data_IF_540124175707
#
_entry.id   IF_540124175707
#
_cell.length_a   1.000
_cell.length_b   1.000
_cell.length_c   1.000
_cell.angle_alpha   90.00
_cell.angle_beta   90.00
_cell.angle_gamma   90.00
#
_symmetry.space_group_name_H-M   'P 1'
#
loop_
_entity.id
_entity.type
_entity.pdbx_description
1 polymer ?
#
# COMPACT_ATOMS: atom_id res chain seq x y z
N UNK A 1 5.76 9.12 22.34
CA UNK A 1 4.97 7.68 22.78
C UNK A 1 4.54 7.85 21.28
N UNK A 2 4.18 6.64 20.48
CA UNK A 2 3.91 6.35 19.75
C UNK A 2 2.47 5.77 19.34
N UNK A 3 1.63 6.02 19.18
CA UNK A 3 0.00 5.40 19.12
C UNK A 3 -0.28 4.83 17.96
N UNK A 4 -0.17 3.30 18.09
CA UNK A 4 -0.78 2.63 17.16
C UNK A 4 -2.06 2.01 17.39
N UNK A 5 -2.38 2.48 15.99
CA UNK A 5 -3.96 2.01 16.00
C UNK A 5 -4.15 0.40 14.78
N UNK A 6 -4.98 0.04 15.37
CA UNK A 6 -5.13 -1.37 14.21
C UNK A 6 -6.66 -1.68 14.17
N UNK A 7 -7.51 -1.26 13.17
CA UNK A 7 -9.33 -1.67 13.24
C UNK A 7 -9.19 -2.76 12.46
N UNK A 8 -10.45 -3.86 12.43
CA UNK A 8 -10.72 -4.61 11.80
C UNK A 8 -12.14 -3.77 10.60
N UNK A 9 -12.12 -4.42 9.49
CA UNK A 9 -13.45 -3.95 9.16
C UNK A 9 -14.16 -5.09 8.42
N UNK A 10 -15.13 -5.29 9.03
CA UNK A 10 -16.53 -6.46 8.44
C UNK A 10 -16.99 -6.11 7.33
N UNK A 11 -17.15 -4.74 7.19
CA UNK A 11 -17.84 -4.47 5.99
C UNK A 11 -16.82 -4.13 4.79
N UNK A 12 -16.42 -5.68 4.08
CA UNK A 12 -15.51 -5.81 3.01
C UNK A 12 -16.26 -4.92 2.01
N UNK A 13 -17.27 -4.81 1.50
CA UNK A 13 -17.64 -4.47 -0.32
C UNK A 13 -17.86 -2.86 -0.09
N UNK A 14 -18.23 -2.24 1.47
CA UNK A 14 -18.36 -0.79 1.46
C UNK A 14 -16.53 -0.34 1.86
N UNK A 15 -15.76 -0.89 2.23
CA UNK A 15 -14.28 -0.96 2.24
C UNK A 15 -13.80 -0.63 0.84
N UNK A 16 -13.73 -1.69 0.15
CA UNK A 16 -13.14 -1.68 -1.33
C UNK A 16 -13.81 -0.71 -2.10
N UNK A 17 -15.01 -0.35 -2.13
CA UNK A 17 -15.60 0.54 -2.41
C UNK A 17 -15.42 2.21 -2.55
N UNK A 18 -15.18 2.31 -1.26
CA UNK A 18 -14.48 3.96 -0.43
C UNK A 18 -13.31 3.77 -1.29
N UNK A 19 -12.27 2.88 -1.35
CA UNK A 19 -10.77 2.72 -1.73
C UNK A 19 -10.84 2.67 -2.75
N UNK A 20 -11.63 2.61 -3.80
CA UNK A 20 -11.67 2.96 -5.34
C UNK A 20 -11.24 1.56 -6.11
N UNK A 21 -11.01 0.16 -5.29
CA UNK A 21 -10.23 -0.60 -5.89
C UNK A 21 -10.95 -1.40 -6.58
N UNK A 22 -10.52 -2.14 -8.10
CA UNK A 22 -10.58 -2.91 -8.86
C UNK A 22 -10.18 -4.01 -8.79
N UNK A 23 -11.21 -5.24 -7.75
CA UNK A 23 -10.91 -6.10 -7.88
C UNK A 23 -11.61 -7.33 -8.41
N UNK A 24 -11.02 -8.14 -9.34
CA UNK A 24 -11.85 -9.34 -9.81
C UNK A 24 -12.85 -10.03 -9.16
N UNK A 25 -12.60 -11.32 -7.75
CA UNK A 25 -13.26 -11.85 -7.34
C UNK A 25 -13.56 -11.39 -5.50
N UNK A 26 -13.73 -10.09 -5.27
CA UNK A 26 -13.50 -9.17 -3.95
C UNK A 26 -13.75 -9.79 -2.91
N UNK A 27 -14.93 -11.07 -3.03
CA UNK A 27 -15.35 -12.06 -1.88
C UNK A 27 -14.48 -12.96 -1.66
N UNK A 28 -13.35 -13.71 -2.16
CA UNK A 28 -12.09 -13.95 -1.56
C UNK A 28 -11.53 -13.19 -0.92
N UNK A 29 -11.59 -11.71 -0.61
CA UNK A 29 -10.75 -11.48 1.07
C UNK A 29 -11.84 -11.46 2.03
N UNK A 30 -10.89 -11.87 2.63
CA UNK A 30 -11.01 -12.60 4.51
C UNK A 30 -11.40 -11.72 5.30
N UNK A 31 -9.55 -10.63 5.14
CA UNK A 31 -10.00 -10.08 6.82
C UNK A 31 -9.32 -8.42 5.59
N UNK A 32 -9.75 -7.44 6.21
CA UNK A 32 -9.55 -6.19 6.30
C UNK A 32 -8.98 -5.60 7.56
N UNK A 33 -8.21 -4.92 7.52
CA UNK A 33 -7.37 -3.88 8.55
C UNK A 33 -7.23 -2.53 8.18
N UNK A 34 -6.99 -1.79 8.71
CA UNK A 34 -6.58 -0.67 8.80
C UNK A 34 -5.69 -0.19 9.87
N UNK A 35 -4.77 0.41 9.67
CA UNK A 35 -3.62 0.45 10.69
C UNK A 35 -2.33 2.09 10.12
N UNK A 36 -1.94 2.39 11.25
CA UNK A 36 -0.84 3.34 11.53
C UNK A 36 -0.77 3.84 12.69
N UNK A 37 -0.69 5.16 12.93
CA UNK A 37 0.14 5.70 14.14
C UNK A 37 -0.25 7.11 14.31
N UNK A 38 -1.07 7.40 15.33
CA UNK A 38 -1.99 8.31 15.67
C UNK A 38 -0.72 9.64 16.58
N UNK A 39 -0.66 10.81 15.91
CA UNK A 39 0.33 11.38 16.29
C UNK A 39 -0.19 12.37 18.06
N UNK A 40 0.62 11.91 18.96
CA UNK A 40 0.81 12.98 19.90
C UNK A 40 0.79 14.27 20.47
N UNK A 41 0.96 14.36 19.49
CA UNK A 41 2.06 16.32 19.11
C UNK A 41 1.84 16.64 18.32
N UNK A 42 1.07 17.70 17.78
CA UNK A 42 1.03 18.67 16.81
C UNK A 42 2.37 19.21 15.61
N UNK A 43 3.99 19.01 16.46
CA UNK A 43 4.60 18.72 16.37
C UNK A 43 5.54 17.38 15.42
N UNK A 44 4.67 16.57 15.18
CA UNK A 44 5.44 15.14 14.84
C UNK A 44 4.95 14.76 13.40
N UNK A 45 6.03 14.83 12.79
CA UNK A 45 5.59 13.71 11.64
C UNK A 45 4.72 12.85 11.15
N UNK A 46 3.55 12.98 11.29
CA UNK A 46 2.43 11.86 11.06
C UNK A 46 3.04 10.99 10.09
N UNK A 47 3.26 11.59 8.98
CA UNK A 47 3.54 10.70 7.75
C UNK A 47 4.81 10.17 7.72
N UNK A 48 6.20 10.22 8.40
CA UNK A 48 7.00 9.87 8.66
C UNK A 48 6.86 8.44 9.92
N UNK A 49 6.34 9.14 10.58
CA UNK A 49 5.82 8.04 11.82
C UNK A 49 5.30 6.86 11.45
N UNK A 50 3.70 6.97 10.37
CA UNK A 50 3.31 5.84 9.97
C UNK A 50 3.74 5.16 8.82
N UNK A 51 4.88 5.63 7.81
CA UNK A 51 5.97 5.18 7.01
C UNK A 51 6.82 4.67 7.77
N UNK A 52 7.04 4.37 8.94
CA UNK A 52 8.20 3.51 10.44
C UNK A 52 7.12 2.51 10.58
N UNK A 53 6.18 2.40 10.79
CA UNK A 53 5.51 1.55 11.53
C UNK A 53 5.20 0.40 9.49
N UNK A 54 4.96 1.02 8.64
CA UNK A 54 4.90 0.35 7.91
C UNK A 54 6.31 -0.55 7.60
N UNK A 55 7.06 0.18 7.47
CA UNK A 55 8.64 -0.20 7.32
C UNK A 55 9.06 -1.56 8.32
N UNK A 56 8.50 -0.85 9.58
CA UNK A 56 8.73 -1.92 10.96
C UNK A 56 7.81 -3.47 10.52
N UNK A 57 6.39 -3.09 9.80
CA UNK A 57 5.46 -4.35 9.90
C UNK A 57 6.72 -5.37 8.68
N UNK A 58 6.54 -4.19 7.65
CA UNK A 58 7.20 -5.50 6.43
C UNK A 58 8.38 -5.71 6.86
N UNK A 59 9.03 -5.41 7.61
CA UNK A 59 10.31 -6.09 8.04
C UNK A 59 10.58 -6.83 8.61
N UNK A 60 9.33 -7.19 9.61
CA UNK A 60 9.22 -7.61 10.69
C UNK A 60 8.05 -9.33 10.01
N UNK A 61 7.78 -9.06 9.18
CA UNK A 61 6.96 -9.82 8.25
C UNK A 61 8.17 -10.59 7.19
N UNK A 62 9.16 -10.07 6.89
CA UNK A 62 10.65 -10.60 6.21
C UNK A 62 9.85 -11.34 5.40
N UNK A 63 8.76 -10.70 4.62
CA UNK A 63 8.31 -11.62 3.05
C UNK A 63 8.77 -11.12 1.81
N UNK A 64 9.72 -11.56 1.35
CA UNK A 64 10.01 -11.10 -0.22
C UNK A 64 10.10 -12.01 -1.08
N UNK A 65 10.12 -11.50 -2.37
CA UNK A 65 9.98 -10.10 -3.18
C UNK A 65 8.30 -9.57 -2.62
N UNK A 66 8.58 -8.03 -2.84
CA UNK A 66 7.31 -7.47 -2.27
C UNK A 66 7.47 -6.35 -3.79
N UNK A 67 6.34 -6.53 -4.24
CA UNK A 67 5.99 -5.52 -5.48
C UNK A 67 5.47 -4.11 -5.17
N UNK A 68 6.10 -3.22 -5.20
CA UNK A 68 5.57 -2.20 -4.67
C UNK A 68 5.16 -0.94 -6.26
N UNK A 69 3.97 -0.41 -6.33
CA UNK A 69 3.64 -0.12 -7.62
C UNK A 69 2.85 1.10 -6.88
N UNK A 70 3.23 2.09 -7.94
CA UNK A 70 2.98 3.78 -7.51
C UNK A 70 2.96 4.64 -8.84
N UNK A 71 2.13 5.46 -8.87
CA UNK A 71 2.30 5.98 -10.35
C UNK A 71 0.58 6.44 -10.79
N UNK A 72 0.61 6.69 -11.73
CA UNK A 72 -0.73 7.03 -12.69
C UNK A 72 -1.47 8.71 -12.34
N UNK A 73 -0.74 9.42 -11.74
CA UNK A 73 -0.96 10.62 -11.02
C UNK A 73 0.04 11.70 -11.81
N UNK A 74 1.43 10.98 -11.10
CA UNK A 74 2.33 12.00 -10.75
C UNK A 74 3.73 11.46 -11.74
N UNK A 75 4.49 12.61 -12.96
CA UNK A 75 5.52 11.61 -13.98
C UNK A 75 6.61 12.67 -12.95
N UNK A 76 7.48 12.14 -12.06
CA UNK A 76 8.88 12.49 -11.54
C UNK A 76 9.72 11.86 -12.32
N UNK A 77 10.89 13.08 -12.51
CA UNK A 77 11.90 12.61 -13.78
C UNK A 77 12.88 12.15 -12.92
N UNK A 78 12.90 12.08 -11.45
CA UNK A 78 14.22 12.04 -10.79
C UNK A 78 14.14 10.57 -10.21
N UNK A 79 12.73 9.73 -10.41
CA UNK A 79 12.16 8.47 -10.14
C UNK A 79 13.55 7.46 -10.56
N UNK A 80 13.84 7.57 -11.94
CA UNK A 80 13.60 6.73 -12.87
C UNK A 80 15.34 6.85 -12.60
N UNK A 81 16.26 7.95 -12.32
CA UNK A 81 17.45 7.89 -12.12
C UNK A 81 17.85 7.24 -10.49
N UNK A 82 16.97 7.23 -10.19
CA UNK A 82 17.06 6.93 -8.74
C UNK A 82 16.77 5.67 -8.70
N UNK A 83 16.12 4.35 -9.34
CA UNK A 83 16.13 3.18 -9.18
C UNK A 83 17.02 2.88 -9.81
N UNK A 84 17.45 3.52 -10.75
CA UNK A 84 18.73 2.84 -11.46
C UNK A 84 20.22 2.62 -10.95
N UNK A 85 20.19 4.08 -9.91
CA UNK A 85 21.32 4.14 -9.12
C UNK A 85 21.27 3.11 -7.73
N UNK A 86 20.01 2.87 -7.82
CA UNK A 86 19.69 1.79 -6.69
C UNK A 86 19.96 0.24 -6.87
N UNK A 87 20.00 0.28 -8.38
CA UNK A 87 19.92 -1.23 -8.85
C UNK A 87 18.56 -2.11 -8.34
N UNK A 88 17.66 -1.05 -8.48
CA UNK A 88 16.59 -1.69 -8.40
C UNK A 88 15.58 -2.45 -9.28
N UNK A 89 14.99 -3.79 -9.22
CA UNK A 89 14.30 -4.07 -10.34
C UNK A 89 12.99 -3.68 -10.79
N UNK A 90 12.32 -2.85 -11.54
CA UNK A 90 11.72 -2.77 -12.09
C UNK A 90 10.96 -2.31 -13.48
N UNK A 91 9.33 -2.67 -13.31
CA UNK A 91 8.85 -2.65 -14.38
C UNK A 91 7.90 -0.96 -14.69
N UNK A 92 7.89 -0.37 -16.11
CA UNK A 92 7.25 0.68 -16.84
C UNK A 92 5.72 0.68 -17.30
N UNK A 93 4.81 0.88 -16.65
CA UNK A 93 3.68 0.32 -17.40
C UNK A 93 3.21 2.00 -17.80
N UNK A 94 3.08 2.24 -19.12
CA UNK A 94 2.28 3.26 -19.85
C UNK A 94 1.16 3.28 -20.62
N UNK A 95 0.25 3.04 -20.08
CA UNK A 95 -1.21 3.53 -20.39
C UNK A 95 -1.62 4.27 -21.06
N UNK A 96 -1.23 4.13 -22.06
CA UNK A 96 -1.80 5.55 -23.25
C UNK A 96 -2.56 6.74 -22.39
N UNK A 97 -0.82 7.93 -22.69
CA UNK A 97 -1.09 9.44 -22.88
C UNK A 97 -0.90 9.80 -20.86
N UNK A 98 0.23 9.85 -20.59
CA UNK A 98 0.28 10.94 -19.27
C UNK A 98 0.04 10.05 -17.90
N UNK A 99 -0.51 9.01 -18.17
CA UNK A 99 -0.22 8.53 -16.35
C UNK A 99 0.42 6.80 -16.56
N UNK A 100 1.66 7.23 -16.36
CA UNK A 100 2.64 5.75 -16.10
C UNK A 100 2.85 5.44 -14.63
N UNK A 101 2.76 4.09 -14.27
CA UNK A 101 2.89 3.65 -12.79
C UNK A 101 4.23 2.92 -13.30
N UNK A 102 4.96 2.86 -12.21
CA UNK A 102 5.97 1.77 -11.89
C UNK A 102 5.84 0.59 -11.05
N UNK A 103 5.97 -0.17 -11.31
CA UNK A 103 6.28 -1.96 -10.54
C UNK A 103 7.58 -1.59 -9.78
N UNK A 104 7.88 -1.91 -8.58
CA UNK A 104 9.24 -2.49 -8.11
C UNK A 104 9.06 -3.37 -7.72
N UNK A 105 10.32 -4.48 -7.72
CA UNK A 105 10.22 -5.80 -6.97
C UNK A 105 11.32 -5.77 -6.42
N UNK A 106 11.14 -5.21 -4.96
CA UNK A 106 11.97 -5.41 -3.45
C UNK A 106 12.41 -6.76 -2.81
N UNK A 107 13.26 -7.07 -2.83
CA UNK A 107 13.83 -8.58 -2.75
C UNK A 107 14.55 -8.84 -1.50
N UNK A 108 14.78 -7.61 -0.55
CA UNK A 108 14.98 -7.29 0.90
C UNK A 108 14.70 -6.42 1.70
N UNK A 109 15.06 -6.12 2.84
CA UNK A 109 14.66 -5.31 3.88
C UNK A 109 15.26 -3.98 3.16
N UNK A 110 16.31 -4.17 3.00
CA UNK A 110 17.63 -2.66 2.90
C UNK A 110 17.24 -2.13 1.32
N UNK A 111 16.66 -2.99 0.75
CA UNK A 111 16.00 -1.99 -0.76
C UNK A 111 14.68 -1.96 -0.99
N UNK A 112 13.89 -1.97 0.69
CA UNK A 112 12.79 -1.80 0.87
C UNK A 112 12.49 -0.42 1.70
N UNK A 113 13.87 -0.14 2.56
CA UNK A 113 13.33 0.76 3.34
C UNK A 113 13.83 2.37 2.06
N UNK A 114 14.91 1.80 1.56
CA UNK A 114 15.65 2.99 0.54
C UNK A 114 14.75 3.19 -0.30
N UNK A 115 13.28 2.34 -1.09
CA UNK A 115 12.51 2.55 -1.91
C UNK A 115 11.24 3.12 -1.10
N UNK A 116 10.74 2.92 -0.13
CA UNK A 116 9.59 3.60 0.60
C UNK A 116 10.32 5.19 1.12
N UNK A 117 11.62 5.21 1.68
CA UNK A 117 12.13 6.73 1.93
C UNK A 117 11.60 7.77 0.82
N UNK A 118 11.60 7.15 -0.37
CA UNK A 118 11.99 7.75 -1.75
C UNK A 118 10.23 7.86 -2.12
N UNK A 119 10.19 7.01 -2.29
CA UNK A 119 8.65 7.28 -2.85
C UNK A 119 7.36 7.32 -1.95
N UNK A 120 7.33 6.81 -0.59
CA UNK A 120 6.13 7.05 0.20
C UNK A 120 5.58 8.07 -0.18
N UNK A 121 5.72 9.45 -0.54
CA UNK A 121 5.40 10.74 -0.30
C UNK A 121 4.21 10.68 -1.66
N UNK A 122 4.45 9.78 -2.94
CA UNK A 122 3.99 9.68 -3.83
C UNK A 122 2.18 9.27 -3.57
N UNK A 123 2.55 7.96 -2.51
CA UNK A 123 1.29 7.74 -1.85
C UNK A 123 0.94 9.57 -1.21
N UNK A 124 1.49 10.19 -0.65
CA UNK A 124 1.17 11.58 -0.29
C UNK A 124 0.52 12.67 -1.23
N UNK A 125 0.93 12.40 -2.13
CA UNK A 125 0.41 12.91 -3.28
C UNK A 125 -1.03 12.83 -4.04
N UNK A 126 -1.49 12.14 -3.11
CA UNK A 126 -2.92 11.04 -3.66
C UNK A 126 -2.56 10.31 -5.27
N UNK A 127 -1.58 9.91 -5.48
CA UNK A 127 -0.91 8.82 -6.23
C UNK A 127 -1.61 7.38 -6.06
N UNK A 128 -1.31 6.58 -6.65
CA UNK A 128 -1.99 5.17 -6.88
C UNK A 128 -0.52 4.49 -5.75
N UNK A 129 -0.85 3.85 -4.75
CA UNK A 129 0.30 3.53 -3.85
C UNK A 129 -0.14 1.93 -3.27
N UNK A 130 0.76 1.03 -4.08
CA UNK A 130 0.22 -0.47 -3.88
C UNK A 130 1.78 -1.11 -3.51
N UNK A 131 1.15 -2.43 -2.24
CA UNK A 131 2.10 -3.13 -1.92
C UNK A 131 1.45 -4.75 -2.26
N UNK A 132 1.98 -5.59 -2.59
CA UNK A 132 1.65 -6.75 -2.67
C UNK A 132 2.83 -7.85 -2.26
N UNK A 133 2.65 -8.69 -2.00
CA UNK A 133 3.92 -10.03 -1.46
C UNK A 133 3.99 -11.12 -3.14
N UNK A 134 3.05 -10.92 -3.83
CA UNK A 134 2.84 -11.71 -5.33
C UNK A 134 2.55 -10.20 -6.29
N UNK A 135 3.09 -10.78 -7.64
CA UNK A 135 2.64 -9.76 -8.67
C UNK A 135 0.85 -10.20 -8.78
N UNK A 136 0.29 -8.90 -7.92
CA UNK A 136 -1.47 -9.10 -8.22
C UNK A 136 -1.86 -8.41 -9.05
N UNK A 137 -1.10 -7.34 -10.07
CA UNK A 137 -1.83 -6.26 -10.85
C UNK A 137 -1.87 -6.69 -11.96
N UNK A 138 -3.44 -6.43 -12.96
CA UNK A 138 -2.99 -6.03 -14.42
C UNK A 138 -3.24 -4.61 -14.66
N UNK A 139 -3.42 -4.20 -15.62
CA UNK A 139 -3.57 -3.29 -16.10
C UNK A 139 -4.59 -2.94 -17.12
N UNK A 140 -6.33 -2.82 -17.39
CA UNK A 140 -7.00 -2.92 -17.86
C UNK A 140 -7.89 -1.58 -18.33
N UNK A 141 -7.81 -1.74 -19.73
CA UNK A 141 -9.16 -0.43 -20.07
C UNK A 141 -10.20 -0.61 -19.64
N UNK A 142 -10.79 0.12 -18.53
CA UNK A 142 -12.38 0.48 -18.13
C UNK A 142 -12.83 1.66 -18.37
N UNK A 143 -14.20 1.56 -18.32
CA UNK A 143 -14.74 2.83 -18.07
C UNK A 143 -15.17 3.72 -16.91
N UNK A 144 -14.61 4.44 -16.37
CA UNK A 144 -14.46 5.24 -15.33
C UNK A 144 -15.17 6.03 -15.15
N UNK A 145 -16.25 6.06 -14.00
CA UNK A 145 -17.26 7.34 -13.82
C UNK A 145 -16.22 8.62 -13.46
N UNK A 146 -16.41 9.62 -14.02
CA UNK A 146 -15.74 11.00 -13.78
C UNK A 146 -17.18 11.56 -12.66
N UNK A 147 -16.81 13.14 -12.75
CA UNK A 147 -17.95 13.97 -11.87
C UNK A 147 -19.04 14.37 -12.79
N UNK A 148 -18.11 14.83 -14.76
CA UNK A 148 -19.19 15.19 -15.78
C UNK A 148 -19.20 14.09 -16.72
N UNK A 149 -18.28 12.92 -16.85
CA UNK A 149 -18.23 12.27 -17.45
C UNK A 149 -17.71 10.91 -17.39
N UNK A 150 -17.74 9.83 -18.22
CA UNK A 150 -17.43 8.64 -18.39
C UNK A 150 -16.22 8.30 -19.42
N UNK A 151 -15.22 8.13 -18.80
CA UNK A 151 -13.88 8.31 -19.46
C UNK A 151 -13.31 7.10 -19.34
N UNK A 152 -13.02 6.25 -20.41
CA UNK A 152 -11.94 5.15 -20.80
C UNK A 152 -10.86 5.07 -19.95
N UNK A 153 -10.04 4.55 -19.36
CA UNK A 153 -9.00 4.89 -18.75
C UNK A 153 -8.50 3.45 -18.27
N UNK A 154 -7.52 3.42 -18.50
CA UNK A 154 -6.59 2.00 -18.14
C UNK A 154 -6.27 2.09 -16.37
N UNK A 155 -6.79 1.47 -15.85
CA UNK A 155 -6.69 0.96 -14.23
C UNK A 155 -6.14 0.25 -14.03
N UNK A 156 -5.64 -0.12 -12.64
CA UNK A 156 -4.73 -1.06 -11.91
C UNK A 156 -6.13 -2.37 -11.44
N UNK A 157 -5.89 -3.42 -11.79
CA UNK A 157 -7.20 -4.44 -11.31
C UNK A 157 -6.07 -5.52 -10.49
N UNK A 158 -6.61 -5.55 -9.17
CA UNK A 158 -6.00 -6.58 -8.44
C UNK A 158 -6.90 -7.94 -8.71
N UNK A 159 -6.00 -8.83 -9.13
CA UNK A 159 -6.17 -10.34 -9.60
C UNK A 159 -6.29 -11.00 -8.24
N UNK A 160 -7.07 -11.31 -7.55
CA UNK A 160 -7.30 -12.68 -6.56
C UNK A 160 -6.76 -13.52 -6.74
N UNK A 161 -5.92 -14.37 -5.70
CA UNK A 161 -5.18 -15.67 -5.45
C UNK A 161 -5.72 -16.25 -4.59
N UNK A 162 -5.82 -17.73 -4.50
CA UNK A 162 -5.91 -18.44 -3.51
C UNK A 162 -5.44 -17.93 -2.17
N UNK A 163 -4.37 -17.93 -2.25
CA UNK A 163 -3.38 -17.01 -1.09
C UNK A 163 -2.73 -15.30 -1.33
N UNK A 164 -2.94 -14.50 -0.76
CA UNK A 164 -2.83 -13.18 -1.13
C UNK A 164 -2.63 -12.27 0.05
N UNK A 165 -1.89 -11.45 -0.05
CA UNK A 165 -2.22 -9.74 0.78
C UNK A 165 -1.95 -8.72 -0.10
N UNK A 166 -2.10 -7.73 0.19
CA UNK A 166 -1.61 -6.19 -0.36
C UNK A 166 -2.14 -5.45 0.64
N UNK A 167 -1.84 -4.11 0.26
CA UNK A 167 -1.97 -2.83 1.22
C UNK A 167 -1.81 -2.02 0.41
N UNK A 168 -2.91 -0.95 1.17
CA UNK A 168 -3.04 0.22 -0.01
C UNK A 168 -2.65 1.21 1.00
N UNK A 169 -1.94 2.53 0.48
CA UNK A 169 -2.15 4.14 1.87
C UNK A 169 -2.93 4.15 2.00
N UNK A 170 -3.71 4.56 3.37
CA UNK A 170 -4.45 5.59 3.66
C UNK A 170 -4.79 7.02 2.91
N UNK A 171 -6.12 7.41 2.76
CA UNK A 171 -5.89 9.07 2.62
C UNK A 171 -5.62 10.22 3.33
N UNK A 172 -4.44 11.28 2.76
CA UNK A 172 -3.47 12.23 3.85
C UNK A 172 -3.03 11.14 4.53
N UNK A 173 -2.35 10.12 3.88
CA UNK A 173 -1.26 9.40 5.01
C UNK A 173 -1.41 8.59 6.53
N UNK A 174 -2.41 8.38 6.39
CA UNK A 174 -2.64 8.50 7.64
C UNK A 174 -2.57 6.86 8.69
N UNK A 175 -2.17 5.82 7.47
CA UNK A 175 -2.15 4.52 7.98
C UNK A 175 -1.88 4.21 6.07
N UNK A 176 -2.41 3.03 6.71
CA UNK A 176 -2.57 1.41 5.73
C UNK A 176 -3.37 0.63 6.00
N UNK A 177 -4.30 0.19 4.55
CA UNK A 177 -5.19 -0.95 4.96
C UNK A 177 -4.69 -2.17 4.40
N UNK A 178 -4.39 -3.25 4.89
CA UNK A 178 -4.07 -4.33 4.64
C UNK A 178 -5.47 -5.47 4.73
N UNK A 179 -5.27 -6.07 3.03
CA UNK A 179 -6.31 -6.92 2.63
C UNK A 179 -5.55 -8.56 1.96
N UNK A 180 -6.30 -9.35 3.11
CA UNK A 180 -6.12 -10.91 2.91
C UNK A 180 -6.65 -11.75 2.98
N UNK A 181 -6.60 -12.86 2.73
CA UNK A 181 -7.20 -14.35 2.57
C UNK A 181 -6.15 -15.02 3.60
N UNK A 182 -5.25 -14.63 3.96
CA UNK A 182 -3.82 -15.22 4.62
C UNK A 182 -4.22 -15.90 5.85
N UNK A 183 -4.17 -16.85 6.35
CA UNK A 183 -3.91 -17.44 7.44
C UNK A 183 -3.46 -16.59 8.69
N UNK A 184 -1.99 -15.89 8.62
CA UNK A 184 -1.08 -15.41 9.14
C UNK A 184 -1.68 -14.26 9.41
N UNK A 185 -3.39 -13.54 8.57
CA UNK A 185 -3.75 -12.32 9.22
C UNK A 185 -5.25 -12.52 8.87
N UNK A 186 -5.94 -13.60 9.29
CA UNK A 186 -7.13 -14.14 9.85
C UNK A 186 -7.87 -13.25 11.37
N UNK A 187 -6.45 -13.17 12.06
CA UNK A 187 -7.29 -12.13 13.64
C UNK A 187 -6.35 -11.27 13.44
N UNK A 188 -6.99 -10.48 14.52
CA UNK A 188 -6.34 -8.73 15.08
C UNK A 188 -5.42 -9.57 15.83
N UNK A 189 -5.33 -10.35 16.95
CA UNK A 189 -4.04 -10.73 17.58
C UNK A 189 -2.44 -11.50 16.72
N UNK A 190 -2.41 -12.18 15.63
CA UNK A 190 -2.00 -12.32 14.38
C UNK A 190 -1.24 -10.95 13.70
N UNK A 191 -2.12 -10.57 13.46
CA UNK A 191 -1.57 -8.85 13.12
C UNK A 191 -0.85 -8.06 13.75
N UNK A 192 -1.43 -7.77 15.06
CA UNK A 192 -0.59 -7.12 15.96
C UNK A 192 0.91 -8.13 15.99
N UNK A 193 1.25 -9.09 16.06
CA UNK A 193 2.77 -9.91 16.15
C UNK A 193 3.30 -9.24 15.42
N UNK A 194 3.06 -8.66 14.35
CA UNK A 194 3.95 -7.93 13.33
C UNK A 194 3.65 -5.93 13.65
N UNK A 195 3.18 -6.09 14.56
CA UNK A 195 3.93 -4.44 14.84
C UNK A 195 4.75 -4.16 15.70
N UNK A 196 4.83 -3.06 15.99
CA UNK A 196 5.78 -2.32 16.82
C UNK A 196 5.37 -2.55 18.30
N UNK A 197 6.58 -3.25 19.08
CA UNK A 197 6.28 -3.48 20.59
C UNK A 197 7.29 -2.98 21.32
N UNK A 198 7.02 -2.19 22.50
CA UNK A 198 8.39 -1.53 23.65
C UNK A 198 7.97 -0.88 23.96
N UNK A 199 8.72 -0.02 24.80
CA UNK A 199 8.93 1.55 25.88
C UNK A 199 8.86 2.16 24.36
N UNK A 200 7.68 3.26 25.17
CA UNK A 200 7.38 4.44 23.84
C UNK A 200 6.42 3.97 23.30
N UNK A 201 5.74 2.96 22.91
CA UNK A 201 5.14 2.40 22.02
C UNK A 201 3.53 2.09 22.99
N UNK A 202 2.12 2.77 22.73
CA UNK A 202 1.05 2.20 23.04
C UNK A 202 0.11 1.84 22.16
N UNK A 203 -0.84 1.16 22.24
CA UNK A 203 -2.09 0.62 21.36
C UNK A 203 -3.12 1.47 21.99
N UNK A 204 -3.56 1.89 20.58
CA UNK A 204 -4.96 2.24 20.86
C UNK A 204 -6.23 1.57 20.43
N UNK A 205 -6.99 1.49 21.73
CA UNK A 205 -8.04 0.27 21.95
C UNK A 205 -9.52 0.87 20.84
#
# INVERSE_FOLDING_TARGET
>A
MLYIYLEEHIDHPKVIKDRYLDIDEPERIKSIYSMGCIPNDEKRDYQADSNDVLNYFLKRLNRFPIFVTFGGGFTDEELEPFLQREDLSYTKIQPYKRRSYCSVQVNDASELERLLDETYWYAAANDFYFLSFTNLLTFEMRMVKGWFFKKERVVPVINTTEEMSFITIEHDFMGYYLFSNEACFDTEEKVKTFLPEGEGIDYYE
#
